data_IF_249718884727
#
_entry.id   IF_249718884727
#
_cell.length_a   1.000
_cell.length_b   1.000
_cell.length_c   1.000
_cell.angle_alpha   90.00
_cell.angle_beta   90.00
_cell.angle_gamma   90.00
#
_symmetry.space_group_name_H-M   'P 1'
#
loop_
_entity.id
_entity.type
_entity.pdbx_description
1 polymer ?
#
# COMPACT_ATOMS: atom_id res chain seq x y z
N UNK A 1 -10.05 31.80 -4.78
CA UNK A 1 -9.98 31.13 -6.24
C UNK A 1 -8.80 29.77 -5.13
N UNK A 2 -8.52 29.69 -3.85
CA UNK A 2 -7.75 28.32 -3.04
C UNK A 2 -8.51 27.52 -2.65
N UNK A 3 -9.79 27.53 -3.08
CA UNK A 3 -10.30 25.80 -2.85
C UNK A 3 -10.98 25.23 -3.43
N UNK A 4 -10.53 24.96 -4.73
CA UNK A 4 -11.19 24.61 -5.77
C UNK A 4 -9.76 23.02 -6.45
N UNK A 5 -8.52 23.11 -5.56
CA UNK A 5 -7.41 22.04 -6.00
C UNK A 5 -7.17 20.91 -5.21
N UNK A 6 -7.49 21.01 -3.89
CA UNK A 6 -7.32 20.21 -2.80
C UNK A 6 -8.46 19.58 -2.26
N UNK A 7 -9.07 19.87 -1.83
CA UNK A 7 -10.82 19.33 -2.06
C UNK A 7 -11.01 18.04 -3.03
N UNK A 8 -11.08 18.78 -4.34
CA UNK A 8 -11.09 17.36 -5.18
C UNK A 8 -9.97 15.97 -5.41
N UNK A 9 -9.11 16.18 -4.64
CA UNK A 9 -7.92 14.82 -4.39
C UNK A 9 -8.66 14.16 -3.12
N UNK A 10 -9.32 14.68 -2.27
CA UNK A 10 -9.69 13.54 -0.83
C UNK A 10 -11.12 12.95 -1.88
N UNK A 11 -11.29 13.40 -2.74
CA UNK A 11 -12.59 13.04 -3.27
C UNK A 11 -12.80 11.78 -4.62
N UNK A 12 -11.99 11.91 -4.98
CA UNK A 12 -11.86 10.50 -5.80
C UNK A 12 -11.39 9.09 -4.95
N UNK A 13 -11.34 9.56 -3.83
CA UNK A 13 -10.18 8.79 -3.02
C UNK A 13 -11.01 7.30 -2.06
N UNK A 14 -12.42 7.87 -2.97
CA UNK A 14 -13.50 7.08 -2.01
C UNK A 14 -14.20 5.70 -2.72
N UNK A 15 -14.17 5.88 -4.04
CA UNK A 15 -14.77 5.11 -4.78
C UNK A 15 -13.39 3.49 -4.76
N UNK A 16 -12.51 4.00 -5.14
CA UNK A 16 -11.46 2.57 -4.86
C UNK A 16 -11.63 2.15 -3.87
N UNK A 17 -12.17 2.29 -2.52
CA UNK A 17 -12.15 1.95 -1.34
C UNK A 17 -13.25 1.17 -1.26
N UNK A 18 -14.37 1.52 -2.25
CA UNK A 18 -15.66 0.75 -1.58
C UNK A 18 -16.47 -0.20 -2.88
N UNK A 19 -15.69 0.13 -3.95
CA UNK A 19 -15.59 -0.97 -5.27
C UNK A 19 -15.00 -1.94 -4.64
N UNK A 20 -13.79 -1.77 -3.98
CA UNK A 20 -12.61 -3.46 -3.73
C UNK A 20 -13.33 -4.34 -2.54
N UNK A 21 -13.82 -3.76 -1.86
CA UNK A 21 -14.19 -4.76 -0.71
C UNK A 21 -15.19 -5.91 -1.59
N UNK A 22 -15.63 -5.38 -2.45
CA UNK A 22 -17.05 -6.23 -3.24
C UNK A 22 -16.39 -7.60 -4.08
N UNK A 23 -15.25 -7.35 -4.77
CA UNK A 23 -14.39 -8.50 -4.77
C UNK A 23 -14.01 -9.54 -4.24
N UNK A 24 -14.10 -9.84 -3.12
CA UNK A 24 -13.04 -10.77 -2.34
C UNK A 24 -13.63 -11.66 -2.42
N UNK A 25 -13.17 -12.46 -3.84
CA UNK A 25 -14.08 -13.60 -3.98
C UNK A 25 -13.92 -14.87 -2.47
N UNK A 26 -14.87 -15.20 -1.99
CA UNK A 26 -14.96 -16.20 -0.77
C UNK A 26 -14.44 -17.40 -1.87
N UNK A 27 -12.89 -17.77 -1.71
CA UNK A 27 -12.89 -19.13 -1.83
C UNK A 27 -13.33 -20.00 -1.05
N UNK A 28 -14.30 -21.19 -1.72
CA UNK A 28 -15.29 -22.17 -0.94
C UNK A 28 -14.15 -22.90 0.19
N UNK A 29 -14.76 -23.09 1.47
CA UNK A 29 -13.66 -24.04 2.06
C UNK A 29 -13.46 -25.38 1.64
N UNK A 30 -12.01 -25.59 1.80
CA UNK A 30 -11.85 -27.44 1.35
C UNK A 30 -12.38 -27.93 1.95
N UNK A 31 -13.62 -28.84 2.35
CA UNK A 31 -13.80 -29.97 2.71
C UNK A 31 -13.02 -30.98 2.95
N UNK A 32 -13.29 -31.25 4.60
CA UNK A 32 -12.42 -32.47 5.14
C UNK A 32 -11.49 -31.91 6.25
N UNK A 33 -11.93 -30.93 7.20
CA UNK A 33 -11.18 -30.78 8.95
C UNK A 33 -12.67 -30.46 10.02
N UNK A 34 -12.98 -31.41 10.63
CA UNK A 34 -14.08 -31.03 12.18
C UNK A 34 -13.38 -29.79 12.63
N UNK A 35 -13.85 -28.88 12.37
CA UNK A 35 -13.84 -27.67 13.49
C UNK A 35 -14.24 -27.81 14.89
N UNK A 36 -13.06 -26.97 15.52
CA UNK A 36 -13.55 -27.35 16.78
C UNK A 36 -14.79 -26.67 17.43
N UNK A 37 -15.46 -26.40 18.32
CA UNK A 37 -16.67 -25.56 18.77
C UNK A 37 -15.89 -23.64 19.06
N UNK A 38 -14.73 -23.80 19.31
CA UNK A 38 -13.86 -22.74 19.56
C UNK A 38 -13.92 -22.23 18.36
N UNK A 39 -12.99 -22.55 17.04
CA UNK A 39 -12.51 -22.33 15.60
C UNK A 39 -14.14 -22.45 15.38
N UNK A 40 -15.23 -22.66 15.42
CA UNK A 40 -16.26 -22.48 14.72
C UNK A 40 -16.80 -21.01 15.06
N UNK A 41 -16.91 -20.87 16.63
CA UNK A 41 -17.40 -19.53 16.80
C UNK A 41 -16.26 -18.07 16.74
N UNK A 42 -14.69 -18.56 16.25
CA UNK A 42 -13.72 -17.39 15.92
C UNK A 42 -14.28 -17.12 14.77
N UNK A 43 -14.92 -18.48 13.35
CA UNK A 43 -15.02 -17.81 11.85
C UNK A 43 -16.19 -17.28 12.48
N UNK A 44 -17.13 -17.49 13.29
CA UNK A 44 -18.65 -16.70 13.21
C UNK A 44 -18.41 -15.30 13.50
N UNK A 45 -17.39 -14.89 14.53
CA UNK A 45 -16.78 -13.68 15.17
C UNK A 45 -16.64 -12.56 13.64
N UNK A 46 -15.17 -13.49 12.76
CA UNK A 46 -14.91 -13.45 11.99
C UNK A 46 -15.81 -12.34 10.95
N UNK A 47 -16.71 -13.73 10.41
CA UNK A 47 -17.84 -12.91 9.43
C UNK A 47 -18.93 -12.20 9.86
N UNK A 48 -19.17 -12.08 10.79
CA UNK A 48 -19.64 -11.05 11.39
C UNK A 48 -19.04 -9.63 11.76
N UNK A 49 -18.07 -9.35 12.07
CA UNK A 49 -16.70 -8.29 11.82
C UNK A 49 -16.77 -8.19 10.30
N UNK A 50 -16.57 -9.12 9.07
CA UNK A 50 -16.93 -8.47 7.65
C UNK A 50 -17.33 -8.05 7.53
N UNK A 51 -19.00 -8.50 7.53
CA UNK A 51 -19.77 -7.87 7.55
C UNK A 51 -20.42 -6.55 7.87
N UNK A 52 -20.29 -6.06 9.38
CA UNK A 52 -19.80 -5.04 10.01
C UNK A 52 -18.77 -3.76 8.73
N UNK A 53 -17.91 -4.24 8.47
CA UNK A 53 -17.20 -3.44 7.75
C UNK A 53 -17.82 -3.16 6.87
N UNK A 54 -18.36 -4.01 5.96
CA UNK A 54 -18.78 -3.99 4.41
C UNK A 54 -19.76 -2.71 4.75
N UNK A 55 -21.00 -3.49 5.78
CA UNK A 55 -22.00 -2.10 5.93
C UNK A 55 -21.81 -0.60 5.93
N UNK A 56 -20.81 -0.46 7.17
CA UNK A 56 -20.28 0.72 7.49
C UNK A 56 -19.54 1.21 6.07
N UNK A 57 -18.80 0.69 4.90
CA UNK A 57 -18.20 1.39 3.68
C UNK A 57 -19.48 1.89 3.11
N UNK A 58 -20.65 1.30 3.12
CA UNK A 58 -21.66 1.74 2.32
C UNK A 58 -22.08 3.06 2.40
N UNK A 59 -22.09 3.37 3.95
CA UNK A 59 -22.42 4.84 4.59
C UNK A 59 -21.23 5.96 3.85
N UNK A 60 -20.29 5.75 3.44
CA UNK A 60 -19.13 6.66 3.07
C UNK A 60 -19.74 7.44 1.76
N UNK A 61 -20.55 6.79 0.89
CA UNK A 61 -21.56 7.28 -0.47
C UNK A 61 -22.51 8.00 0.21
N UNK A 62 -23.42 8.36 0.76
CA UNK A 62 -24.09 9.05 1.32
C UNK A 62 -23.33 10.65 2.09
N UNK A 63 -22.69 10.03 3.26
CA UNK A 63 -22.07 11.18 3.80
C UNK A 63 -21.16 12.05 2.85
N UNK A 64 -20.66 11.36 1.68
CA UNK A 64 -19.61 12.35 1.05
C UNK A 64 -21.03 13.41 -0.37
N UNK A 65 -21.63 13.12 -0.17
CA UNK A 65 -22.98 13.50 -1.34
C UNK A 65 -23.75 14.33 -0.01
N UNK A 66 -23.68 14.56 1.44
CA UNK A 66 -24.27 15.36 2.17
C UNK A 66 -23.06 16.39 2.27
N UNK A 67 -21.68 15.93 2.32
CA UNK A 67 -20.79 17.09 2.15
C UNK A 67 -20.57 17.97 0.81
N UNK A 68 -20.56 16.89 -0.39
CA UNK A 68 -20.51 17.79 -1.63
C UNK A 68 -22.10 18.59 -1.69
N UNK A 69 -23.34 18.14 -0.73
CA UNK A 69 -24.89 19.48 -0.83
C UNK A 69 -24.06 20.57 -0.08
N UNK A 70 -23.41 20.13 1.17
CA UNK A 70 -22.85 21.19 1.76
C UNK A 70 -22.13 22.74 1.22
N UNK A 71 -21.18 21.95 0.25
CA UNK A 71 -20.12 22.69 -0.26
C UNK A 71 -20.64 23.09 -1.69
N UNK A 72 -21.67 22.70 -2.11
CA UNK A 72 -22.46 23.31 -3.62
C UNK A 72 -23.54 24.55 -3.17
N UNK A 73 -24.40 24.61 -1.82
CA UNK A 73 -24.77 25.08 -1.46
C UNK A 73 -24.00 26.47 -0.74
N UNK A 74 -22.73 26.38 -0.45
CA UNK A 74 -21.77 27.44 -0.04
C UNK A 74 -21.50 28.19 -1.13
N UNK A 75 -21.26 27.50 -2.04
CA UNK A 75 -20.64 27.96 -3.43
C UNK A 75 -21.67 28.56 -4.20
N UNK A 76 -23.01 28.17 -3.83
CA UNK A 76 -24.15 28.93 -4.56
C UNK A 76 -24.21 30.12 -3.84
N UNK A 77 -24.36 30.37 -2.55
CA UNK A 77 -24.28 31.56 -1.75
C UNK A 77 -23.15 32.66 -2.68
N UNK A 78 -22.21 32.32 -2.56
CA UNK A 78 -20.66 32.88 -3.31
C UNK A 78 -21.41 33.77 -4.21
N UNK A 79 -21.48 32.51 -4.92
CA UNK A 79 -21.95 32.83 -7.26
C UNK A 79 -23.09 34.23 -6.95
N UNK A 80 -24.20 34.08 -6.31
CA UNK A 80 -25.42 35.04 -6.09
C UNK A 80 -25.08 36.12 -5.38
N UNK A 81 -24.41 36.34 -4.54
CA UNK A 81 -23.69 37.26 -4.65
C UNK A 81 -22.95 38.24 -4.73
N UNK A 82 -22.09 37.26 -5.78
CA UNK A 82 -20.83 37.69 -6.19
C UNK A 82 -19.67 38.05 -5.27
N UNK A 83 -19.53 37.26 -3.94
CA UNK A 83 -18.91 37.76 -3.35
C UNK A 83 -17.30 36.94 -3.82
N UNK A 84 -16.57 37.99 -3.02
CA UNK A 84 -15.03 37.76 -3.66
C UNK A 84 -14.13 37.54 -2.16
N UNK A 85 -13.12 37.45 -2.53
CA UNK A 85 -12.08 37.67 -1.16
C UNK A 85 -11.75 39.07 -0.78
N UNK A 86 -11.96 39.45 0.44
CA UNK A 86 -11.41 40.75 0.68
C UNK A 86 -13.29 41.73 0.77
N UNK A 87 -14.23 41.12 0.50
CA UNK A 87 -15.63 41.65 -0.02
C UNK A 87 -16.16 41.66 2.11
N UNK A 88 -16.67 42.93 2.49
CA UNK A 88 -16.78 43.30 3.96
C UNK A 88 -18.01 43.00 4.12
N UNK A 89 -18.73 41.22 4.16
CA UNK A 89 -20.25 41.33 4.70
C UNK A 89 -20.68 41.39 5.81
N UNK A 90 -21.51 42.08 6.05
CA UNK A 90 -22.25 42.53 7.07
C UNK A 90 -23.61 42.32 7.29
N UNK A 91 -24.27 42.32 8.69
CA UNK A 91 -25.50 41.91 8.67
C UNK A 91 -25.96 40.79 8.43
N UNK A 92 -27.28 41.00 7.88
CA UNK A 92 -28.03 39.10 7.94
C UNK A 92 -27.15 38.30 7.21
N UNK A 93 -26.38 38.44 6.03
CA UNK A 93 -25.76 38.05 5.17
C UNK A 93 -24.81 37.39 5.43
N UNK A 94 -24.11 38.09 6.95
CA UNK A 94 -22.85 37.49 7.58
C UNK A 94 -23.51 36.06 7.85
N UNK A 95 -24.55 36.22 8.69
CA UNK A 95 -24.85 35.78 9.76
C UNK A 95 -25.12 34.19 9.03
N UNK A 96 -25.99 34.64 8.08
CA UNK A 96 -25.80 33.16 7.08
C UNK A 96 -24.99 32.43 5.96
N UNK A 97 -23.98 33.28 5.89
CA UNK A 97 -22.56 32.86 5.60
C UNK A 97 -21.90 31.83 6.58
N UNK A 98 -21.80 32.85 7.74
CA UNK A 98 -21.61 31.82 9.34
C UNK A 98 -21.85 30.19 8.58
N UNK A 99 -23.35 30.46 9.38
CA UNK A 99 -24.36 29.20 9.27
C UNK A 99 -23.63 28.36 8.28
N UNK A 100 -23.68 28.95 6.82
CA UNK A 100 -23.39 27.45 5.71
C UNK A 100 -21.88 27.15 6.08
N UNK A 101 -21.06 27.64 6.54
CA UNK A 101 -19.40 27.52 6.34
C UNK A 101 -19.62 26.54 7.73
N UNK A 102 -20.32 26.36 8.76
CA UNK A 102 -20.18 26.12 10.28
C UNK A 102 -20.72 24.76 9.88
N UNK A 103 -21.53 24.69 8.87
CA UNK A 103 -22.65 23.37 8.55
C UNK A 103 -22.03 22.45 7.41
N UNK A 104 -20.57 23.12 7.05
CA UNK A 104 -19.91 22.47 5.82
C UNK A 104 -18.90 22.17 6.47
N UNK A 105 -18.59 22.78 7.55
CA UNK A 105 -17.44 22.52 8.31
C UNK A 105 -17.63 21.28 9.12
N UNK A 106 -18.73 20.54 9.54
CA UNK A 106 -19.46 19.93 10.51
C UNK A 106 -19.64 18.65 10.11
N UNK A 107 -20.01 18.67 8.67
CA UNK A 107 -20.37 17.89 7.56
C UNK A 107 -18.70 16.93 7.25
N UNK A 108 -17.82 18.15 6.95
CA UNK A 108 -16.59 17.37 6.60
C UNK A 108 -15.79 16.79 7.44
N UNK A 109 -16.00 17.23 9.01
CA UNK A 109 -15.35 16.76 9.97
C UNK A 109 -15.74 15.17 10.51
N UNK A 110 -17.22 15.26 10.06
CA UNK A 110 -17.75 13.66 10.10
C UNK A 110 -17.66 12.97 9.47
N UNK A 111 -17.41 12.87 8.21
CA UNK A 111 -16.80 12.13 7.21
C UNK A 111 -15.74 11.88 7.23
N UNK A 112 -14.83 12.79 7.67
CA UNK A 112 -13.09 12.61 7.84
C UNK A 112 -13.27 11.64 9.02
N UNK A 113 -13.98 11.81 10.14
CA UNK A 113 -13.85 10.86 11.49
C UNK A 113 -14.17 9.75 11.23
N UNK A 114 -15.67 9.33 10.61
CA UNK A 114 -16.18 8.30 10.00
C UNK A 114 -14.86 7.36 9.20
N UNK A 115 -14.58 8.77 8.19
CA UNK A 115 -13.76 7.48 7.37
C UNK A 115 -12.28 6.99 8.13
N UNK A 116 -11.66 7.90 9.27
CA UNK A 116 -10.83 7.51 10.03
C UNK A 116 -10.98 6.21 10.57
N UNK A 117 -11.91 5.98 11.34
CA UNK A 117 -12.73 4.98 11.97
C UNK A 117 -12.85 3.90 11.06
N UNK A 118 -13.63 3.58 10.06
CA UNK A 118 -13.52 2.82 9.39
C UNK A 118 -12.02 2.33 8.33
N UNK A 119 -11.51 3.02 8.26
CA UNK A 119 -9.74 2.50 8.05
C UNK A 119 -9.04 2.12 9.03
N UNK A 120 -9.33 2.38 10.46
CA UNK A 120 -9.06 1.43 11.60
C UNK A 120 -9.17 0.34 11.55
N UNK A 121 -10.88 0.08 11.14
CA UNK A 121 -11.62 -1.37 11.64
C UNK A 121 -10.73 -2.23 10.23
N UNK A 122 -11.11 -2.20 9.37
CA UNK A 122 -10.26 -2.36 7.87
C UNK A 122 -9.04 -3.20 8.28
N UNK A 123 -7.94 -1.87 8.88
CA UNK A 123 -7.04 -2.66 9.81
C UNK A 123 -7.06 -3.58 10.88
N UNK A 124 -7.61 -3.53 11.46
CA UNK A 124 -8.15 -4.45 12.48
C UNK A 124 -8.67 -6.18 11.39
N UNK A 125 -9.24 -5.68 10.79
CA UNK A 125 -9.75 -7.12 9.73
C UNK A 125 -8.50 -7.32 8.91
N UNK A 126 -7.63 -6.91 8.63
CA UNK A 126 -6.74 -7.58 7.44
C UNK A 126 -5.52 -8.42 8.68
N UNK A 127 -5.16 -7.52 10.12
CA UNK A 127 -4.90 -8.27 10.95
C UNK A 127 -5.58 -9.63 11.56
N UNK A 128 -6.36 -9.77 11.56
CA UNK A 128 -7.48 -11.04 11.77
C UNK A 128 -7.42 -11.96 10.55
N UNK A 129 -6.99 -11.37 9.23
CA UNK A 129 -7.33 -12.64 8.36
C UNK A 129 -5.44 -12.92 8.07
N UNK A 130 -4.75 -12.37 8.57
CA UNK A 130 -3.35 -12.56 8.33
C UNK A 130 -2.85 -13.54 9.26
N UNK A 131 -3.54 -14.12 10.63
CA UNK A 131 -3.30 -15.16 11.43
C UNK A 131 -3.63 -16.14 11.44
N UNK A 132 -4.87 -16.36 10.34
CA UNK A 132 -5.28 -17.47 10.28
C UNK A 132 -4.65 -18.54 9.12
N UNK A 133 -3.36 -18.05 8.53
CA UNK A 133 -2.71 -19.15 7.44
C UNK A 133 -1.29 -19.18 7.01
N UNK A 134 -0.71 -19.06 8.75
CA UNK A 134 1.11 -19.01 8.45
C UNK A 134 1.36 -20.72 8.32
N UNK A 135 0.34 -22.41 8.17
CA UNK A 135 1.17 -23.27 7.98
C UNK A 135 0.72 -24.10 7.12
N UNK A 136 0.26 -23.88 6.02
CA UNK A 136 1.09 -24.68 5.30
C UNK A 136 1.87 -24.04 3.70
N UNK A 137 2.58 -25.44 3.27
CA UNK A 137 3.33 -24.76 1.76
C UNK A 137 2.04 -25.33 1.10
N UNK A 138 2.52 -23.75 0.26
CA UNK A 138 1.29 -23.62 -0.75
C UNK A 138 2.17 -24.32 -2.26
N UNK A 139 0.95 -24.64 -3.07
CA UNK A 139 1.61 -24.80 -4.22
C UNK A 139 1.51 -23.46 -4.91
N UNK A 140 2.33 -23.27 -6.40
CA UNK A 140 3.04 -22.12 -7.34
C UNK A 140 1.77 -20.86 -7.53
N UNK A 141 0.58 -21.91 -7.73
CA UNK A 141 -0.89 -21.13 -8.04
C UNK A 141 -1.37 -19.96 -6.66
N UNK A 142 -1.58 -20.93 -5.68
CA UNK A 142 -1.64 -20.56 -4.51
C UNK A 142 -0.68 -19.85 -4.10
N UNK A 143 0.48 -19.34 -4.20
CA UNK A 143 1.19 -18.77 -3.84
C UNK A 143 1.39 -17.41 -4.17
N UNK A 144 0.71 -17.61 -5.72
CA UNK A 144 1.10 -16.78 -6.55
C UNK A 144 -0.18 -15.51 -6.09
N UNK A 145 -1.49 -16.43 -6.27
CA UNK A 145 -3.20 -15.98 -5.87
C UNK A 145 -2.11 -15.11 -4.20
N UNK A 146 -1.53 -15.25 -3.29
CA UNK A 146 -1.06 -14.53 -1.90
C UNK A 146 -0.55 -13.52 -2.29
N UNK A 147 0.68 -13.25 -3.27
CA UNK A 147 1.89 -12.74 -3.62
C UNK A 147 0.76 -11.32 -4.10
N UNK A 148 0.12 -11.88 -4.79
CA UNK A 148 -0.89 -10.69 -5.84
C UNK A 148 -1.99 -9.88 -5.18
N UNK A 149 -2.69 -11.09 -3.66
CA UNK A 149 -3.49 -10.23 -3.02
C UNK A 149 -3.04 -9.49 -2.18
N UNK A 150 -1.48 -9.76 -1.52
CA UNK A 150 -0.88 -8.58 -0.31
C UNK A 150 -0.24 -7.66 -0.87
N UNK A 151 0.08 -7.38 -2.35
CA UNK A 151 0.29 -6.65 -3.16
C UNK A 151 -0.95 -5.08 -3.05
N UNK A 152 -2.02 -5.72 -3.74
CA UNK A 152 -3.67 -5.29 -3.74
C UNK A 152 -4.22 -4.34 -2.79
N UNK A 153 -3.88 -5.78 -1.81
CA UNK A 153 -4.24 -4.99 -0.50
C UNK A 153 -3.40 -4.17 0.38
N UNK A 154 -2.56 -3.96 0.24
CA UNK A 154 -1.70 -2.71 0.55
C UNK A 154 -2.43 -1.14 0.81
N UNK A 155 -1.74 -1.28 2.06
CA UNK A 155 -2.45 0.11 2.16
C UNK A 155 -2.49 1.55 1.79
N UNK A 156 -3.22 2.32 1.30
CA UNK A 156 -2.51 3.79 0.52
C UNK A 156 -1.97 4.73 1.91
N UNK A 157 -0.63 5.16 1.60
CA UNK A 157 -0.39 6.41 2.86
C UNK A 157 -1.48 7.63 2.58
N UNK A 158 -1.96 7.78 3.96
CA UNK A 158 -2.87 8.64 3.46
C UNK A 158 -2.56 9.67 4.86
N UNK A 159 -1.67 10.37 4.76
CA UNK A 159 -0.81 11.53 6.02
C UNK A 159 -1.55 12.75 6.17
N UNK A 160 -1.45 13.62 7.02
CA UNK A 160 -1.78 15.10 6.77
C UNK A 160 -1.31 15.44 5.40
N UNK A 161 -2.47 17.22 5.73
CA UNK A 161 -2.29 18.00 3.94
C UNK A 161 -0.60 18.47 3.70
N UNK A 162 0.09 18.45 4.82
CA UNK A 162 1.69 19.67 4.77
C UNK A 162 2.65 17.97 5.67
N UNK A 163 1.96 17.20 5.46
CA UNK A 163 3.01 15.86 5.41
C UNK A 163 3.93 14.89 4.71
N UNK A 164 5.83 15.18 5.35
CA UNK A 164 6.11 14.03 4.51
C UNK A 164 6.05 12.85 4.47
N UNK A 165 5.80 11.44 3.05
CA UNK A 165 5.34 10.11 3.76
C UNK A 165 6.60 9.62 4.19
N UNK A 166 6.32 9.52 5.38
CA UNK A 166 8.01 8.54 6.09
C UNK A 166 8.12 7.06 5.29
N UNK A 167 9.41 6.53 6.32
CA UNK A 167 9.82 5.61 5.34
C UNK A 167 9.12 4.34 5.34
N UNK A 168 9.41 3.71 4.08
CA UNK A 168 8.34 2.20 3.64
C UNK A 168 7.17 2.78 2.93
N UNK A 169 6.96 4.02 2.75
CA UNK A 169 5.73 4.64 1.89
C UNK A 169 6.24 4.70 0.34
N UNK A 170 6.27 3.52 -0.48
CA UNK A 170 6.46 3.28 -1.93
C UNK A 170 7.78 3.36 -2.07
N UNK A 171 8.51 4.16 -2.69
CA UNK A 171 9.97 4.14 -2.75
C UNK A 171 11.40 4.26 -1.73
N UNK A 172 10.05 4.93 -0.86
CA UNK A 172 11.02 5.64 0.33
C UNK A 172 11.74 4.73 1.23
N UNK A 173 12.86 4.17 0.93
CA UNK A 173 13.05 2.81 1.50
C UNK A 173 13.12 3.31 2.99
N UNK A 174 14.08 2.15 4.24
CA UNK A 174 14.00 2.69 5.57
C UNK A 174 15.34 2.96 5.91
N UNK A 175 15.79 3.97 7.03
CA UNK A 175 17.18 4.06 6.85
C UNK A 175 17.65 2.64 7.52
N UNK A 176 19.02 2.31 7.23
CA UNK A 176 19.97 1.52 7.56
C UNK A 176 20.13 0.53 9.10
N UNK A 177 19.75 1.53 9.28
CA UNK A 177 19.97 1.55 11.68
C UNK A 177 18.43 0.84 11.59
N UNK A 178 16.99 0.83 10.68
CA UNK A 178 15.67 0.40 11.40
C UNK A 178 15.99 -1.31 11.36
N UNK A 179 15.72 -1.37 12.81
CA UNK A 179 15.53 -2.97 12.86
C UNK A 179 14.09 -3.68 11.92
N UNK A 180 14.52 -4.72 11.59
CA UNK A 180 12.80 -5.60 10.93
C UNK A 180 12.32 -6.41 12.33
N UNK A 181 11.24 -6.53 11.82
CA UNK A 181 10.10 -6.98 12.95
C UNK A 181 10.35 -8.61 12.45
N UNK A 182 10.58 -9.29 13.27
CA UNK A 182 9.49 -10.86 13.14
C UNK A 182 8.21 -10.97 12.79
N UNK A 183 7.94 -11.55 11.40
CA UNK A 183 7.19 -11.48 10.70
C UNK A 183 6.70 -10.60 9.42
N UNK A 184 7.91 -10.42 9.73
CA UNK A 184 7.69 -9.10 8.12
C UNK A 184 8.22 -9.49 7.30
N UNK A 185 8.40 -8.96 5.47
CA UNK A 185 8.61 -9.68 4.45
C UNK A 185 9.78 -8.86 4.07
N UNK A 186 10.47 -9.23 3.32
CA UNK A 186 11.72 -8.89 3.20
C UNK A 186 12.61 -8.82 1.69
N UNK A 187 13.12 -8.17 1.10
CA UNK A 187 14.15 -9.26 -0.06
C UNK A 187 15.49 -9.16 0.75
N UNK A 188 15.94 -10.73 0.48
CA UNK A 188 16.89 -11.44 1.37
C UNK A 188 18.17 -11.52 -0.16
N UNK A 189 19.36 -10.85 0.46
CA UNK A 189 20.39 -11.47 -0.26
C UNK A 189 20.57 -12.90 -0.26
N UNK A 190 20.54 -13.70 -0.95
CA UNK A 190 21.21 -15.44 -0.52
C UNK A 190 21.71 -15.92 -1.60
N UNK A 191 22.81 -16.28 -1.39
CA UNK A 191 24.07 -16.94 -2.63
C UNK A 191 23.74 -16.33 -3.99
N UNK A 192 24.01 -14.82 -3.86
CA UNK A 192 23.87 -13.98 -4.83
C UNK A 192 22.88 -13.38 -5.13
N UNK A 193 21.52 -13.80 -5.28
CA UNK A 193 20.08 -13.57 -5.37
C UNK A 193 19.72 -12.99 -4.52
N UNK A 194 18.44 -12.45 -4.75
CA UNK A 194 17.67 -11.15 -3.82
C UNK A 194 16.41 -11.86 -4.08
N UNK A 195 15.98 -12.74 -2.94
CA UNK A 195 14.67 -13.36 -2.84
C UNK A 195 13.60 -12.74 -1.88
N UNK A 196 12.22 -13.06 -2.56
CA UNK A 196 11.37 -12.43 -1.03
C UNK A 196 11.56 -13.78 -0.01
N UNK A 197 11.61 -13.43 1.32
CA UNK A 197 11.71 -13.95 2.62
C UNK A 197 10.65 -13.04 3.57
N UNK A 198 10.31 -13.85 4.67
CA UNK A 198 9.56 -13.55 5.61
C UNK A 198 10.86 -13.78 6.56
N UNK A 199 11.40 -13.40 7.67
CA UNK A 199 11.63 -12.92 9.14
C UNK A 199 11.34 -13.44 9.94
N UNK A 200 11.79 -14.74 10.31
CA UNK A 200 11.12 -16.00 11.20
C UNK A 200 11.76 -15.15 12.62
N UNK A 201 12.92 -14.88 12.84
CA UNK A 201 13.39 -14.51 14.23
C UNK A 201 14.63 -13.82 14.06
N UNK A 202 14.78 -12.67 15.27
CA UNK A 202 15.87 -11.43 15.19
C UNK A 202 17.05 -12.24 16.47
N UNK A 203 17.99 -12.60 16.27
CA UNK A 203 19.12 -13.57 16.46
C UNK A 203 19.61 -12.06 17.50
N UNK A 204 20.39 -10.95 17.06
CA UNK A 204 20.64 -10.04 17.07
C UNK A 204 20.67 -8.47 16.68
N UNK A 205 21.23 -7.50 16.71
CA UNK A 205 20.79 -6.34 15.97
C UNK A 205 21.09 -6.52 14.62
N UNK A 206 21.97 -7.34 13.79
CA UNK A 206 22.55 -7.40 13.01
C UNK A 206 22.47 -8.69 12.03
N UNK A 207 21.74 -9.68 12.67
CA UNK A 207 21.18 -10.89 12.41
C UNK A 207 19.67 -11.81 12.73
N UNK A 208 19.52 -11.62 11.12
CA UNK A 208 18.05 -12.17 10.82
C UNK A 208 18.36 -13.74 10.79
N UNK A 209 17.46 -14.72 11.07
CA UNK A 209 16.38 -16.01 10.44
C UNK A 209 15.99 -15.87 9.33
N UNK A 210 15.65 -15.75 8.25
CA UNK A 210 14.77 -15.68 7.27
C UNK A 210 14.80 -17.04 6.42
N UNK A 211 13.45 -16.90 5.96
CA UNK A 211 12.53 -18.57 5.32
C UNK A 211 12.19 -17.93 3.94
N UNK A 212 12.41 -18.35 2.82
CA UNK A 212 11.63 -18.42 1.69
C UNK A 212 10.21 -18.39 1.96
N UNK A 213 9.61 -17.65 0.87
CA UNK A 213 8.26 -17.88 0.63
C UNK A 213 7.76 -18.72 -0.08
N UNK A 214 8.20 -19.27 -0.96
CA UNK A 214 8.12 -20.84 -2.05
C UNK A 214 7.98 -21.85 -0.96
N UNK A 215 9.32 -22.16 0.10
CA UNK A 215 9.29 -22.87 1.01
C UNK A 215 10.13 -24.26 0.47
N UNK A 216 11.28 -23.54 -0.31
CA UNK A 216 12.32 -24.50 -1.47
C UNK A 216 13.55 -24.46 -0.20
N UNK A 217 13.57 -23.25 0.55
CA UNK A 217 14.87 -23.79 0.56
C UNK A 217 14.49 -23.53 2.49
N UNK A 218 15.45 -23.97 3.46
CA UNK A 218 15.50 -24.07 4.56
C UNK A 218 16.03 -22.27 5.49
N UNK A 219 15.50 -22.40 6.41
CA UNK A 219 15.60 -21.20 7.00
C UNK A 219 17.44 -20.60 6.97
N UNK A 220 17.63 -19.52 6.50
CA UNK A 220 19.36 -19.14 6.46
C UNK A 220 19.19 -17.64 7.70
N UNK A 221 20.39 -17.70 8.32
CA UNK A 221 20.76 -16.53 8.80
C UNK A 221 21.62 -15.57 7.82
N UNK A 222 21.33 -14.37 7.76
CA UNK A 222 21.34 -13.35 7.01
C UNK A 222 21.95 -12.26 7.64
N UNK A 223 22.55 -10.86 7.22
CA UNK A 223 23.16 -10.02 7.88
C UNK A 223 22.06 -8.58 7.10
N UNK A 224 21.67 -7.98 8.60
CA UNK A 224 20.94 -6.46 8.62
C UNK A 224 21.49 -6.31 6.77
N UNK A 225 22.90 -5.88 5.98
CA UNK A 225 23.22 -5.69 4.93
C UNK A 225 22.61 -5.95 3.59
N UNK A 226 22.02 -7.22 4.19
CA UNK A 226 21.69 -8.36 2.93
C UNK A 226 19.65 -8.28 2.91
N UNK A 227 19.60 -7.71 4.03
CA UNK A 227 17.81 -6.90 3.79
C UNK A 227 17.52 -6.01 3.21
N UNK A 228 16.34 -5.80 2.08
CA UNK A 228 15.97 -4.37 2.20
C UNK A 228 14.11 -4.96 2.68
N UNK A 229 13.66 -4.40 3.46
CA UNK A 229 12.45 -4.10 3.84
C UNK A 229 11.51 -3.72 2.59
N UNK A 230 10.62 -4.34 2.77
CA UNK A 230 9.60 -4.01 1.54
C UNK A 230 8.29 -3.19 2.26
N UNK A 231 8.13 -1.79 0.93
CA UNK A 231 7.08 -0.78 1.59
C UNK A 231 5.99 -1.59 2.50
N UNK A 232 5.48 -0.95 3.30
CA UNK A 232 4.50 -0.83 4.43
C UNK A 232 2.94 -0.26 3.62
N UNK A 233 3.29 1.04 3.09
CA UNK A 233 2.13 1.77 2.31
C UNK A 233 2.35 1.77 0.66
N UNK A 234 1.70 2.04 0.09
CA UNK A 234 1.70 2.89 -1.22
C UNK A 234 1.46 4.01 -1.38
N UNK A 235 2.20 4.71 -1.72
CA UNK A 235 2.37 6.33 -2.56
C UNK A 235 1.21 6.54 -3.17
N UNK A 236 0.65 7.38 -2.79
CA UNK A 236 -0.24 7.80 -4.08
C UNK A 236 0.27 8.74 -5.22
N UNK A 237 0.52 8.51 -5.72
CA UNK A 237 0.55 9.17 -7.43
C UNK A 237 0.15 10.64 -7.55
N UNK A 238 -0.92 10.81 -7.22
CA UNK A 238 -1.32 12.16 -7.35
C UNK A 238 -0.96 13.39 -6.16
N UNK A 239 -0.57 12.36 -4.83
CA UNK A 239 -0.17 13.52 -3.77
C UNK A 239 0.91 13.50 -3.40
N UNK A 240 1.75 12.36 -3.65
CA UNK A 240 2.76 11.61 -2.94
C UNK A 240 3.82 11.56 -3.73
N UNK A 241 3.75 11.83 -4.94
CA UNK A 241 4.39 11.29 -6.01
C UNK A 241 5.70 11.19 -6.42
N UNK A 242 6.63 12.53 -5.45
CA UNK A 242 8.02 12.07 -5.07
C UNK A 242 8.42 10.64 -4.14
N UNK A 243 7.55 10.23 -3.79
CA UNK A 243 7.71 9.09 -2.91
C UNK A 243 7.56 7.79 -3.78
N UNK A 244 7.50 8.11 -5.07
CA UNK A 244 7.66 6.91 -6.50
C UNK A 244 8.45 6.94 -7.10
N UNK A 245 9.35 5.96 -7.27
CA UNK A 245 10.51 5.78 -8.10
C UNK A 245 10.20 6.58 -9.37
N UNK A 246 10.93 7.66 -10.17
CA UNK A 246 10.79 8.48 -10.75
C UNK A 246 11.26 7.32 -12.32
N UNK A 247 10.93 7.49 -13.77
CA UNK A 247 11.08 6.75 -14.87
C UNK A 247 12.74 6.90 -15.13
N UNK A 248 13.01 6.04 -15.81
CA UNK A 248 14.74 5.40 -15.48
C UNK A 248 15.21 5.21 -14.55
N UNK A 249 14.56 5.64 -13.22
CA UNK A 249 14.79 4.52 -12.16
C UNK A 249 15.47 3.41 -12.08
N UNK A 250 16.53 3.07 -12.02
CA UNK A 250 17.21 1.90 -11.81
C UNK A 250 16.54 0.94 -9.86
N UNK A 251 15.65 -0.04 -10.26
CA UNK A 251 15.45 -0.50 -8.96
C UNK A 251 15.30 -2.02 -8.94
N UNK A 252 14.99 -2.70 -7.98
CA UNK A 252 15.14 -4.16 -7.52
C UNK A 252 13.43 -4.43 -7.64
N UNK A 253 13.11 -5.32 -8.38
CA UNK A 253 11.81 -5.20 -8.79
C UNK A 253 11.36 -7.09 -8.28
N UNK A 254 10.19 -7.52 -8.36
CA UNK A 254 9.99 -8.98 -8.12
C UNK A 254 9.99 -9.55 -9.46
N UNK A 255 10.47 -10.14 -10.07
CA UNK A 255 9.93 -10.89 -11.08
C UNK A 255 8.77 -11.71 -11.58
N UNK A 256 8.07 -11.27 -12.72
CA UNK A 256 6.20 -11.75 -12.61
C UNK A 256 6.61 -13.48 -12.75
N UNK A 257 5.34 -13.99 -11.92
CA UNK A 257 5.38 -15.09 -11.27
C UNK A 257 6.85 -16.06 -10.73
N UNK A 258 7.66 -15.30 -10.05
CA UNK A 258 8.43 -15.71 -9.25
C UNK A 258 8.49 -15.30 -7.91
N UNK A 259 9.22 -15.45 -7.27
CA UNK A 259 9.84 -15.28 -5.65
C UNK A 259 10.82 -14.59 -6.29
N UNK A 260 11.70 -14.39 -6.76
CA UNK A 260 12.76 -13.64 -6.95
C UNK A 260 13.01 -11.90 -7.11
N UNK A 261 13.66 -11.10 -7.18
CA UNK A 261 14.39 -9.87 -7.31
C UNK A 261 15.34 -9.73 -8.11
N UNK A 262 15.02 -8.61 -9.42
CA UNK A 262 16.14 -8.62 -10.63
C UNK A 262 16.24 -6.59 -10.57
N UNK A 263 17.13 -6.44 -11.13
CA UNK A 263 17.32 -5.47 -11.41
C UNK A 263 16.67 -4.81 -12.47
N UNK A 264 16.31 -3.49 -12.70
CA UNK A 264 15.11 -3.45 -13.76
C UNK A 264 15.20 -1.76 -14.16
N UNK A 265 14.84 -1.26 -14.84
CA UNK A 265 14.45 0.35 -14.83
C UNK A 265 13.04 0.11 -15.19
N UNK A 266 12.70 1.69 -14.10
CA UNK A 266 10.99 1.85 -14.31
C UNK A 266 11.15 2.98 -15.59
N UNK A 267 10.07 1.92 -16.52
CA UNK A 267 9.94 2.59 -17.79
C UNK A 267 8.55 3.67 -17.47
N UNK A 268 7.83 3.20 -16.09
CA UNK A 268 6.26 3.97 -16.13
C UNK A 268 6.09 3.78 -14.71
N UNK A 269 6.19 5.12 -13.78
CA UNK A 269 5.67 5.08 -12.28
C UNK A 269 4.12 5.07 -12.88
N UNK A 270 3.18 4.92 -11.29
CA UNK A 270 1.82 4.43 -11.51
C UNK A 270 1.23 5.96 -11.67
N UNK A 271 0.30 6.14 -12.38
CA UNK A 271 -0.64 7.30 -12.38
C UNK A 271 -1.90 7.49 -11.39
N UNK A 272 -2.28 6.26 -11.14
CA UNK A 272 -2.91 6.44 -9.93
C UNK A 272 -2.89 5.46 -9.21
N UNK A 273 -4.10 5.49 -7.71
CA UNK A 273 -3.46 4.89 -6.70
C UNK A 273 -3.64 3.03 -7.53
N UNK A 274 -4.07 3.12 -8.39
CA UNK A 274 -4.55 0.97 -8.58
C UNK A 274 -4.02 1.33 -9.46
N UNK A 275 -2.67 1.51 -10.05
CA UNK A 275 -1.60 1.50 -11.05
C UNK A 275 -0.49 0.48 -10.51
N UNK A 276 0.05 0.06 -11.35
CA UNK A 276 1.23 -0.78 -10.72
C UNK A 276 2.47 -0.66 -11.54
N UNK A 277 3.75 -0.08 -11.28
CA UNK A 277 4.84 0.22 -12.10
C UNK A 277 5.04 -0.66 -13.62
N UNK A 278 5.30 0.20 -14.40
CA UNK A 278 6.14 -0.67 -15.53
C UNK A 278 7.39 -0.62 -15.68
N UNK A 279 8.18 -2.15 -15.35
CA UNK A 279 9.27 -2.20 -15.23
C UNK A 279 9.88 -2.98 -16.36
N UNK A 280 11.08 -2.66 -16.89
CA UNK A 280 11.95 -3.30 -18.03
C UNK A 280 13.18 -3.76 -16.91
N UNK A 281 13.18 -5.66 -17.14
CA UNK A 281 14.66 -6.26 -16.30
C UNK A 281 15.69 -6.22 -17.24
N UNK A 282 16.58 -6.00 -16.39
CA UNK A 282 17.61 -6.51 -17.58
C UNK A 282 18.13 -7.72 -17.65
N UNK A 283 18.34 -8.00 -18.65
CA UNK A 283 18.39 -9.15 -19.76
C UNK A 283 19.11 -9.37 -20.65
N UNK A 284 19.80 -9.89 -20.76
CA UNK A 284 21.45 -10.01 -21.76
C UNK A 284 20.49 -10.59 -23.43
N UNK A 285 19.63 -11.51 -23.08
CA UNK A 285 18.58 -12.36 -24.23
C UNK A 285 17.66 -11.25 -25.51
N UNK A 286 17.75 -9.99 -25.13
CA UNK A 286 17.67 -8.85 -25.97
C UNK A 286 18.57 -8.26 -26.61
N UNK A 287 18.21 -7.62 -27.51
CA UNK A 287 18.95 -6.68 -28.13
C UNK A 287 19.13 -5.44 -27.40
N UNK A 288 18.89 -4.72 -26.75
CA UNK A 288 18.40 -3.36 -25.99
C UNK A 288 19.13 -3.73 -24.75
N UNK A 289 19.22 -4.80 -24.17
CA UNK A 289 19.73 -5.39 -22.87
C UNK A 289 18.52 -5.30 -21.85
N UNK A 290 17.41 -5.23 -21.93
CA UNK A 290 15.93 -5.08 -21.38
C UNK A 290 14.94 -5.91 -21.88
N UNK A 291 14.06 -6.44 -21.14
CA UNK A 291 13.27 -7.34 -21.05
C UNK A 291 12.03 -6.10 -21.82
N UNK A 292 11.20 -6.55 -22.37
CA UNK A 292 9.43 -5.51 -22.14
C UNK A 292 9.35 -5.01 -21.07
N UNK A 293 8.52 -3.93 -20.63
CA UNK A 293 7.81 -3.96 -19.72
C UNK A 293 7.15 -4.34 -18.96
N UNK A 294 7.13 -4.60 -17.73
CA UNK A 294 5.99 -5.68 -16.42
C UNK A 294 5.60 -4.77 -15.81
N UNK A 295 4.19 -5.24 -15.35
CA UNK A 295 3.53 -4.51 -14.36
C UNK A 295 3.99 -5.03 -12.95
N UNK A 296 4.58 -4.29 -12.07
CA UNK A 296 5.27 -4.91 -11.15
C UNK A 296 4.50 -3.94 -9.93
N UNK A 297 3.75 -4.22 -8.76
CA UNK A 297 3.04 -3.44 -7.67
C UNK A 297 4.24 -2.74 -6.68
N UNK A 298 3.46 -1.39 -6.39
CA UNK A 298 4.78 -0.96 -5.61
C UNK A 298 5.15 -1.64 -4.65
N UNK A 299 4.36 -2.38 -3.67
CA UNK A 299 5.14 -3.14 -2.56
C UNK A 299 6.12 -4.16 -2.76
N UNK A 300 6.45 -4.36 -4.25
CA UNK A 300 7.36 -5.68 -5.30
C UNK A 300 8.74 -4.67 -5.71
N UNK A 301 8.39 -3.50 -5.53
CA UNK A 301 9.50 -2.64 -6.20
C UNK A 301 10.49 -1.58 -5.20
N UNK A 302 11.52 -2.10 -5.39
CA UNK A 302 12.17 -1.57 -4.39
C UNK A 302 13.67 -1.30 -4.34
N UNK A 303 14.58 -0.24 -3.69
CA UNK A 303 15.50 0.64 -4.11
C UNK A 303 16.55 -0.69 -4.30
N UNK A 304 17.16 -0.39 -5.49
CA UNK A 304 18.53 -0.91 -6.20
C UNK A 304 19.59 -0.69 -4.69
N UNK A 305 20.45 -1.45 -4.39
CA UNK A 305 21.54 -1.41 -3.27
C UNK A 305 22.53 -2.20 -4.25
N UNK A 306 23.21 -0.88 -4.33
CA UNK A 306 24.78 -1.63 -5.34
C UNK A 306 25.69 -2.07 -4.23
N UNK A 307 26.08 -3.30 -4.44
CA UNK A 307 26.51 -4.73 -3.77
C UNK A 307 28.05 -3.94 -3.80
N UNK A 308 28.58 -3.64 -2.26
CA UNK A 308 29.98 -3.40 -2.19
C UNK A 308 30.78 -4.19 -2.40
N UNK A 309 30.29 -5.79 -2.35
CA UNK A 309 31.50 -6.91 -3.16
C UNK A 309 31.41 -7.84 -4.21
N UNK A 310 30.37 -6.78 -5.06
CA UNK A 310 30.32 -7.73 -6.52
C UNK A 310 31.09 -6.50 -7.28
N UNK A 311 31.64 -6.52 -7.93
CA UNK A 311 31.51 -5.91 -9.63
C UNK A 311 30.87 -5.90 -10.41
N UNK A 312 30.13 -4.92 -11.48
CA UNK A 312 29.33 -4.78 -12.71
C UNK A 312 29.56 -6.19 -13.26
N UNK A 313 29.92 -7.19 -13.07
CA UNK A 313 30.11 -8.13 -13.84
C UNK A 313 29.91 -9.70 -13.08
N UNK A 314 29.64 -9.87 -11.85
CA UNK A 314 29.27 -11.00 -11.08
C UNK A 314 30.07 -11.39 -10.80
N UNK A 315 31.84 -11.27 -11.11
CA UNK A 315 32.22 -12.39 -10.30
C UNK A 315 33.36 -12.07 -8.89
N UNK A 316 33.07 -13.04 -8.31
CA UNK A 316 34.00 -12.60 -6.67
C UNK A 316 35.40 -11.70 -6.89
N UNK A 317 35.87 -10.69 -6.15
CA UNK A 317 36.82 -9.84 -6.30
C UNK A 317 37.67 -10.80 -5.40
N UNK A 318 38.95 -11.44 -6.39
CA UNK A 318 39.70 -12.19 -5.66
C UNK A 318 40.47 -11.04 -5.04
N UNK A 319 40.56 -11.44 -3.31
CA UNK A 319 41.08 -10.91 -2.25
C UNK A 319 42.68 -11.11 -2.27
N UNK A 320 43.49 -9.67 -2.98
CA UNK A 320 45.45 -9.52 -2.41
C UNK A 320 45.50 -9.84 -1.31
#
# INVERSE_FOLDING_TARGET
MICRGNILLFFFRSDSICQRFAVGHLMPPRSGRRLSNQQKKDEDEKRQFTQSVREKAKLMVPMKNEVNKCLANLQSFYDKNKLSIGCKVSGQMRSKLIALHTRALEALEAEEKFQRGLMDDIERFRKLRSEVRKDSRLDCGSLMERLSYRARTLPLWIGPVDSYPPPLVGGIAAPDDTPVKEGAFVAALISGVWILAEVISVHSTNKYEVKDVDGEQNVKVVAKSRLIQLPCWRADPLRDSHALFPRNAIVLALYPQTTCFYKGAVERAPRTADEDYLIAFEDSTYKTGYSPPFSVPQRYVLTHKKNLGYGSDGLPKVRK
#
